data_IF_223025906790
#
_entry.id   IF_223025906790
#
_cell.length_a   1.000
_cell.length_b   1.000
_cell.length_c   1.000
_cell.angle_alpha   90.00
_cell.angle_beta   90.00
_cell.angle_gamma   90.00
#
_symmetry.space_group_name_H-M   'P 1'
#
loop_
_entity.id
_entity.type
_entity.pdbx_description
1 polymer ?
#
# COMPACT_ATOMS: atom_id res chain seq x y z
N UNK A 1 8.84 3.69 1.82
CA UNK A 1 9.55 5.18 1.16
C UNK A 1 8.84 6.22 1.81
N UNK A 2 9.75 7.86 1.56
CA UNK A 2 9.65 8.09 3.09
C UNK A 2 9.15 9.52 1.94
N UNK A 3 7.85 10.29 2.00
CA UNK A 3 7.37 11.40 1.59
C UNK A 3 8.68 12.47 1.46
N UNK A 4 8.87 12.86 2.44
CA UNK A 4 9.97 14.00 2.68
C UNK A 4 11.53 13.68 3.39
N UNK A 5 12.43 14.03 3.46
CA UNK A 5 13.80 14.04 4.22
C UNK A 5 13.29 14.68 6.08
N UNK A 6 12.38 14.97 5.92
CA UNK A 6 11.90 15.65 7.43
C UNK A 6 11.31 14.28 8.32
N UNK A 7 10.61 13.44 7.29
CA UNK A 7 9.77 11.98 7.71
C UNK A 7 10.71 10.99 7.85
N UNK A 8 10.85 10.00 9.02
CA UNK A 8 11.42 9.26 8.66
C UNK A 8 10.62 7.69 8.59
N UNK A 9 9.00 7.83 8.34
CA UNK A 9 7.80 6.93 8.53
C UNK A 9 7.37 7.17 6.68
N UNK A 10 6.91 5.80 6.13
CA UNK A 10 5.95 6.09 5.04
C UNK A 10 4.98 6.58 6.14
N UNK A 11 3.61 7.22 5.34
CA UNK A 11 2.47 7.83 5.14
C UNK A 11 2.07 7.13 4.09
N UNK A 12 0.75 6.66 4.76
CA UNK A 12 0.25 5.79 3.90
C UNK A 12 -0.99 6.27 2.74
N UNK A 13 -1.28 7.33 2.65
CA UNK A 13 -2.19 8.07 1.40
C UNK A 13 -1.14 8.23 0.62
N UNK A 14 -0.23 9.34 1.32
CA UNK A 14 1.03 9.96 0.31
C UNK A 14 1.96 8.69 -0.42
N UNK A 15 2.07 6.84 -0.10
CA UNK A 15 2.16 6.30 -0.76
C UNK A 15 1.67 5.91 -2.05
N UNK A 16 0.56 6.40 -2.10
CA UNK A 16 -0.50 6.24 -3.89
C UNK A 16 0.85 7.47 -4.53
N UNK A 17 0.68 8.59 -4.32
CA UNK A 17 1.25 9.23 -5.23
C UNK A 17 2.99 8.67 -5.64
N UNK A 18 3.60 8.37 -4.80
CA UNK A 18 4.70 7.64 -4.86
C UNK A 18 4.71 6.53 -5.67
N UNK A 19 3.34 5.68 -5.52
CA UNK A 19 3.57 4.49 -6.80
C UNK A 19 3.69 5.19 -7.73
N UNK A 20 2.66 6.12 -8.54
CA UNK A 20 2.23 6.74 -9.72
C UNK A 20 3.64 7.07 -10.30
N UNK A 21 4.46 7.81 -9.43
CA UNK A 21 5.85 8.22 -9.49
C UNK A 21 6.78 7.14 -9.90
N UNK A 22 7.00 5.98 -9.37
CA UNK A 22 8.01 4.74 -9.39
C UNK A 22 7.39 3.81 -10.48
N UNK A 23 5.89 3.99 -11.07
CA UNK A 23 5.35 3.54 -12.16
C UNK A 23 5.82 4.52 -13.41
N UNK A 24 5.55 5.51 -13.54
CA UNK A 24 6.04 6.23 -14.48
C UNK A 24 7.32 6.33 -14.68
N UNK A 25 8.49 6.20 -13.74
CA UNK A 25 10.01 6.09 -14.01
C UNK A 25 10.12 4.70 -14.33
N UNK A 26 9.54 3.94 -14.36
CA UNK A 26 9.85 2.23 -14.67
C UNK A 26 10.11 1.49 -13.46
N UNK A 27 10.15 1.60 -12.05
CA UNK A 27 10.44 1.59 -10.84
C UNK A 27 9.54 0.65 -10.42
N UNK A 28 9.04 -0.46 -11.46
CA UNK A 28 8.22 -1.48 -11.31
C UNK A 28 8.31 -2.28 -9.91
N UNK A 29 9.60 -2.71 -9.78
CA UNK A 29 9.97 -3.87 -8.67
C UNK A 29 9.95 -3.58 -6.98
N UNK A 30 10.21 -1.57 -7.25
CA UNK A 30 9.87 -0.86 -6.09
C UNK A 30 8.68 -0.59 -5.99
N UNK A 31 7.81 -0.81 -6.78
CA UNK A 31 6.36 -0.68 -6.52
C UNK A 31 5.79 -1.95 -5.98
N UNK A 32 5.88 -3.03 -6.94
CA UNK A 32 5.93 -4.12 -5.91
C UNK A 32 6.47 -4.55 -4.70
N UNK A 33 7.41 -3.83 -4.57
CA UNK A 33 7.79 -4.18 -2.93
C UNK A 33 7.25 -2.99 -1.76
N UNK A 34 6.79 -2.20 -2.06
CA UNK A 34 5.99 -1.39 -1.30
C UNK A 34 4.65 -2.14 -1.24
N UNK A 35 4.19 -2.47 -2.25
CA UNK A 35 2.75 -3.81 -2.64
C UNK A 35 2.95 -4.55 -1.49
N UNK A 36 3.52 -5.15 -1.47
CA UNK A 36 4.05 -6.48 -0.30
C UNK A 36 4.48 -5.55 1.03
N UNK A 37 4.66 -4.95 1.35
CA UNK A 37 5.01 -4.63 2.46
C UNK A 37 3.81 -4.14 3.42
N UNK A 38 2.66 -3.40 2.09
CA UNK A 38 1.40 -3.23 2.78
C UNK A 38 0.45 -4.38 2.54
N UNK A 39 0.78 -5.73 1.88
CA UNK A 39 -0.07 -6.71 2.28
C UNK A 39 0.37 -7.23 3.78
N UNK A 40 1.56 -7.28 4.15
CA UNK A 40 2.50 -7.71 4.87
C UNK A 40 1.38 -7.15 6.38
N UNK A 41 1.80 -5.72 6.20
CA UNK A 41 0.79 -5.12 7.24
C UNK A 41 -0.75 -5.16 7.42
N UNK A 42 -1.29 -5.39 6.47
CA UNK A 42 -2.82 -5.93 6.39
C UNK A 42 -2.76 -6.99 6.90
N UNK A 43 -2.18 -8.52 6.45
CA UNK A 43 -2.41 -9.85 7.44
C UNK A 43 -1.89 -9.82 8.56
N UNK A 44 -0.91 -8.97 9.20
CA UNK A 44 -0.32 -8.65 10.12
C UNK A 44 -1.41 -8.09 11.24
N UNK A 45 -2.11 -7.14 10.84
CA UNK A 45 -2.87 -5.68 11.69
C UNK A 45 -4.37 -5.69 11.25
N UNK A 46 -4.78 -6.18 10.11
CA UNK A 46 -6.22 -6.24 9.74
C UNK A 46 -6.24 -5.15 9.08
N UNK A 47 -5.28 -4.08 8.88
CA UNK A 47 -5.82 -2.33 8.06
C UNK A 47 -3.94 -2.59 7.98
N UNK A 48 -4.05 -0.80 7.25
CA UNK A 48 -2.44 -0.01 7.17
C UNK A 48 -2.71 0.59 8.25
N UNK A 49 -1.54 0.83 9.26
CA UNK A 49 -1.68 2.21 9.95
C UNK A 49 -1.23 3.48 8.92
N UNK A 50 -1.58 4.15 9.94
CA UNK A 50 -1.19 5.53 9.04
C UNK A 50 0.47 5.83 8.75
N UNK A 51 1.00 5.19 9.29
CA UNK A 51 2.70 5.30 9.48
C UNK A 51 3.16 3.83 9.89
N UNK A 52 4.89 4.00 10.02
CA UNK A 52 5.48 2.45 10.63
C UNK A 52 5.72 2.84 11.68
N UNK A 53 5.22 3.44 13.06
CA UNK A 53 5.40 3.44 14.24
C UNK A 53 4.07 2.83 14.93
N UNK A 54 4.81 2.20 16.18
CA UNK A 54 3.82 1.76 17.36
C UNK A 54 2.15 2.65 17.78
N UNK A 55 2.86 4.06 17.66
CA UNK A 55 1.65 4.88 18.33
C UNK A 55 0.79 5.36 17.41
N UNK A 56 1.61 4.83 15.73
CA UNK A 56 0.37 5.20 14.79
C UNK A 56 -0.75 3.91 14.38
N UNK A 57 -0.50 2.93 15.20
CA UNK A 57 -1.28 1.59 14.93
C UNK A 57 -2.85 2.14 15.31
N UNK A 58 -3.58 3.19 15.97
CA UNK A 58 -4.31 2.86 16.39
C UNK A 58 -5.36 3.80 15.30
N UNK A 59 -5.10 4.60 14.07
CA UNK A 59 -5.42 5.00 13.18
C UNK A 59 -4.72 4.54 11.49
N UNK A 60 -6.39 4.79 10.43
CA UNK A 60 -5.24 4.11 9.33
C UNK A 60 -5.83 5.80 8.43
N UNK A 61 -5.36 5.46 7.03
CA UNK A 61 -5.89 6.57 6.02
C UNK A 61 -6.39 6.59 5.02
N UNK A 62 -7.19 7.39 4.23
CA UNK A 62 -7.74 6.90 3.45
C UNK A 62 -7.74 5.84 2.90
N UNK A 63 -8.73 4.80 2.16
CA UNK A 63 -8.26 3.75 1.99
C UNK A 63 -7.53 3.58 0.11
N UNK A 64 -6.14 3.49 0.25
CA UNK A 64 -5.54 3.76 -1.26
C UNK A 64 -4.93 2.06 -1.86
N UNK A 65 -5.06 0.97 -1.11
CA UNK A 65 -4.63 -0.37 -1.07
C UNK A 65 -4.89 -0.48 -2.37
N UNK A 66 -5.77 -0.89 -2.90
CA UNK A 66 -6.91 -1.17 -4.31
C UNK A 66 -6.55 -0.30 -4.83
N UNK A 67 -6.48 0.69 -5.07
CA UNK A 67 -6.44 1.64 -6.12
C UNK A 67 -4.99 1.42 -6.59
N UNK A 68 -3.84 1.34 -5.76
CA UNK A 68 -2.60 1.45 -5.88
C UNK A 68 -2.29 0.02 -6.56
N UNK A 69 -2.66 -1.22 -6.47
CA UNK A 69 -2.78 -2.35 -6.75
C UNK A 69 -3.18 -2.51 -7.79
N UNK A 70 -4.82 -1.82 -8.45
CA UNK A 70 -5.57 -1.62 -9.77
C UNK A 70 -3.89 -0.82 -10.24
N UNK A 71 -3.39 0.32 -10.26
CA UNK A 71 -2.31 1.18 -11.25
C UNK A 71 -1.75 0.04 -11.58
N UNK A 72 -0.66 -0.98 -10.43
CA UNK A 72 0.45 -1.56 -10.65
C UNK A 72 0.10 -2.15 -11.67
N UNK A 73 -1.33 -3.07 -11.55
CA UNK A 73 -1.43 -4.13 -12.71
C UNK A 73 -1.61 -3.38 -14.05
N UNK A 74 -2.25 -2.22 -13.80
CA UNK A 74 -2.68 -1.95 -15.62
C UNK A 74 -1.17 -1.07 -16.13
N UNK A 75 -0.04 -1.09 -15.70
CA UNK A 75 1.14 -0.78 -15.90
C UNK A 75 2.13 -2.18 -16.43
N UNK A 76 1.56 -3.31 -15.82
CA UNK A 76 2.40 -4.01 -15.68
C UNK A 76 2.04 -5.67 -15.80
N UNK A 77 0.86 -5.92 -16.35
CA UNK A 77 0.05 -6.97 -16.70
C UNK A 77 0.43 -8.42 -15.36
N UNK A 78 1.35 -8.22 -14.22
CA UNK A 78 1.60 -8.81 -13.18
C UNK A 78 0.43 -9.77 -12.76
N UNK A 79 -0.30 -10.31 -13.58
CA UNK A 79 -1.50 -11.50 -13.18
C UNK A 79 -1.55 -12.21 -11.76
N UNK A 80 -0.06 -13.26 -11.64
CA UNK A 80 0.55 -13.88 -10.62
C UNK A 80 0.28 -12.90 -9.25
N UNK A 81 0.89 -11.31 -9.34
CA UNK A 81 0.89 -10.97 -8.07
C UNK A 81 -0.52 -10.35 -7.73
N UNK A 82 -1.69 -9.93 -8.79
CA UNK A 82 -2.80 -9.74 -8.44
C UNK A 82 -3.82 -10.73 -7.62
N UNK A 83 -3.57 -11.93 -8.42
CA UNK A 83 -3.79 -13.40 -7.86
C UNK A 83 -3.46 -13.23 -6.23
N UNK A 84 -2.32 -12.85 -6.20
CA UNK A 84 -1.77 -13.35 -4.33
C UNK A 84 -2.00 -12.09 -3.60
N UNK A 85 -2.20 -11.00 -4.05
CA UNK A 85 -2.95 -9.91 -3.50
C UNK A 85 -4.44 -10.13 -3.10
N UNK A 86 -4.85 -10.65 -3.95
CA UNK A 86 -7.02 -10.90 -4.24
C UNK A 86 -7.58 -10.73 -2.23
N UNK A 87 -7.09 -11.90 -1.99
CA UNK A 87 -7.49 -12.34 -0.44
C UNK A 87 -7.46 -10.77 0.53
N UNK A 88 -6.17 -10.14 0.37
CA UNK A 88 -5.58 -8.93 0.95
C UNK A 88 -6.65 -7.62 0.93
N UNK A 89 -7.16 -7.53 -0.37
CA UNK A 89 -8.00 -6.59 -0.58
C UNK A 89 -9.26 -6.69 -0.46
N UNK A 90 -9.68 -8.01 -0.39
CA UNK A 90 -10.92 -8.45 0.40
C UNK A 90 -11.36 -8.27 1.55
N UNK A 91 -9.95 -8.72 2.42
CA UNK A 91 -9.92 -8.75 3.56
C UNK A 91 -9.70 -7.02 4.45
N UNK A 92 -9.03 -6.33 3.50
CA UNK A 92 -9.00 -4.98 3.82
C UNK A 92 -10.44 -4.04 3.96
N UNK A 93 -10.70 -4.62 2.87
CA UNK A 93 -11.94 -3.16 2.19
C UNK A 93 -13.12 -3.78 3.40
N UNK A 94 -13.45 -4.61 4.36
CA UNK A 94 -14.15 -4.79 4.96
C UNK A 94 -13.59 -4.30 6.74
N UNK A 95 -12.37 -3.73 7.11
CA UNK A 95 -12.02 -3.32 7.96
C UNK A 95 -11.67 -1.81 7.98
N UNK A 96 -11.34 -1.11 6.99
CA UNK A 96 -10.81 0.05 6.67
C UNK A 96 -12.64 1.07 6.91
N UNK A 97 -13.60 0.12 7.00
CA UNK A 97 -14.66 1.32 7.34
C UNK A 97 -15.18 1.17 8.85
N UNK A 98 -14.51 0.20 9.44
CA UNK A 98 -14.67 0.54 10.79
C UNK A 98 -14.29 0.72 12.38
N UNK A 99 -12.77 1.64 11.39
CA UNK A 99 -12.37 2.23 12.32
C UNK A 99 -12.12 3.82 11.91
#
# INVERSE_FOLDING_TARGET
MIASGRYREFHYWDTYWIIKGLLASGMHDTAKHILQNFKYLIEKYGYIPNGGRTYMLQRTQPPFFIPMVYEYHTVTADDEFLLSVMSTMEAVNFKEYLI
#
